data_IF_218588215661
#
_entry.id   IF_218588215661
#
_cell.length_a   1.000
_cell.length_b   1.000
_cell.length_c   1.000
_cell.angle_alpha   90.00
_cell.angle_beta   90.00
_cell.angle_gamma   90.00
#
_symmetry.space_group_name_H-M   'P 1'
#
loop_
_entity.id
_entity.type
_entity.pdbx_description
1 polymer ?
#
# COMPACT_ATOMS: atom_id res chain seq x y z
N UNK A 1 0.95 -16.86 -4.47
CA UNK A 1 0.28 -16.71 -5.67
C UNK A 1 1.42 -16.54 -6.84
N UNK A 2 1.26 -16.92 -8.16
CA UNK A 2 2.06 -17.00 -8.78
C UNK A 2 2.72 -15.53 -9.74
N UNK A 3 3.92 -14.71 -9.30
CA UNK A 3 3.70 -14.24 -10.33
C UNK A 3 3.72 -13.53 -11.96
N UNK A 4 3.88 -14.82 -12.35
CA UNK A 4 3.60 -15.04 -13.92
C UNK A 4 2.27 -15.14 -14.32
N UNK A 5 1.77 -15.49 -13.18
CA UNK A 5 0.02 -15.68 -13.67
C UNK A 5 -0.47 -15.16 -14.36
N UNK A 6 -1.17 -15.49 -15.88
CA UNK A 6 -1.68 -14.39 -17.17
C UNK A 6 -3.11 -13.52 -16.46
N UNK A 7 -3.56 -14.02 -15.60
CA UNK A 7 -4.75 -13.53 -15.15
C UNK A 7 -4.27 -12.24 -13.92
N UNK A 8 -3.33 -12.84 -13.89
CA UNK A 8 -3.10 -11.43 -12.61
C UNK A 8 -2.64 -10.35 -13.35
N UNK A 9 -1.31 -10.62 -14.16
CA UNK A 9 -0.87 -9.65 -15.44
C UNK A 9 -1.77 -9.11 -15.56
N UNK A 10 -3.41 -9.44 -16.10
CA UNK A 10 -3.77 -8.60 -17.12
C UNK A 10 -4.73 -7.89 -15.94
N UNK A 11 -4.91 -8.10 -14.49
CA UNK A 11 -5.88 -7.62 -13.67
C UNK A 11 -5.16 -6.22 -13.43
N UNK A 12 -3.73 -6.19 -12.86
CA UNK A 12 -2.36 -5.18 -12.93
C UNK A 12 -2.71 -3.97 -13.70
N UNK A 13 -3.32 -4.53 -14.91
CA UNK A 13 -3.53 -3.40 -16.15
C UNK A 13 -4.64 -2.34 -16.18
N UNK A 14 -5.40 -3.21 -15.14
CA UNK A 14 -6.86 -2.26 -15.12
C UNK A 14 -6.42 -1.06 -14.54
N UNK A 15 -6.76 0.33 -14.98
CA UNK A 15 -6.42 1.69 -14.40
C UNK A 15 -7.88 0.94 -13.38
N UNK A 16 -7.26 2.13 -12.24
CA UNK A 16 -8.38 2.51 -11.28
C UNK A 16 -9.23 3.81 -11.87
N UNK A 17 -10.58 3.24 -11.40
CA UNK A 17 -11.82 4.43 -11.97
C UNK A 17 -11.53 5.53 -11.32
N UNK A 18 -11.00 6.67 -12.44
CA UNK A 18 -11.00 8.60 -11.84
C UNK A 18 -11.97 8.73 -11.22
N UNK A 19 -13.07 8.16 -10.81
CA UNK A 19 -13.67 8.83 -9.76
C UNK A 19 -13.65 7.84 -8.62
N UNK A 20 -12.90 7.09 -8.36
CA UNK A 20 -12.24 6.55 -7.11
C UNK A 20 -11.37 6.98 -6.54
N UNK A 21 -11.53 7.26 -5.35
CA UNK A 21 -10.34 8.00 -4.60
C UNK A 21 -9.19 7.12 -3.85
N UNK A 22 -8.07 7.16 -4.59
CA UNK A 22 -6.96 5.84 -3.89
C UNK A 22 -5.92 6.10 -2.70
N UNK A 23 -6.02 5.63 -1.79
CA UNK A 23 -5.00 5.53 -0.49
C UNK A 23 -4.45 4.48 -0.81
N UNK A 24 -2.80 4.63 -0.19
CA UNK A 24 -1.30 3.41 -0.57
C UNK A 24 -1.26 3.58 0.87
N UNK A 25 -1.22 2.29 1.79
CA UNK A 25 -0.51 1.87 3.04
C UNK A 25 0.37 0.80 3.02
N UNK A 26 1.93 0.98 2.60
CA UNK A 26 2.34 -0.30 2.81
C UNK A 26 3.72 -0.32 3.99
N UNK A 27 3.69 -1.53 3.76
CA UNK A 27 4.64 -1.94 5.34
C UNK A 27 5.95 -1.65 4.94
N UNK A 28 7.02 -1.86 5.51
CA UNK A 28 8.51 -2.36 5.21
C UNK A 28 9.02 -2.54 6.44
N UNK A 29 10.02 -3.44 6.51
CA UNK A 29 10.52 -4.64 8.09
C UNK A 29 11.52 -4.28 7.87
N UNK A 30 12.29 -4.03 6.66
CA UNK A 30 13.70 -3.94 6.21
C UNK A 30 14.37 -2.77 6.87
N UNK A 31 15.46 -2.26 6.75
CA UNK A 31 16.29 -0.61 7.37
C UNK A 31 16.26 -0.66 5.87
N UNK A 32 17.00 1.11 6.05
CA UNK A 32 17.78 1.45 4.63
C UNK A 32 17.15 2.17 4.00
N UNK A 33 16.76 2.52 2.42
CA UNK A 33 15.80 3.17 1.77
C UNK A 33 14.37 2.83 2.16
N UNK A 34 13.77 3.66 1.26
CA UNK A 34 12.26 2.98 1.08
C UNK A 34 11.80 2.14 0.14
N UNK A 35 12.58 2.63 -1.32
CA UNK A 35 12.67 1.65 -2.32
C UNK A 35 13.46 0.65 -2.65
N UNK A 36 14.09 0.52 -1.92
CA UNK A 36 14.84 -1.37 -1.65
C UNK A 36 14.20 -1.94 -0.34
N UNK A 37 13.11 -1.44 -0.02
CA UNK A 37 12.80 -2.32 1.03
C UNK A 37 11.27 -2.80 0.93
N UNK A 38 11.31 -3.91 1.43
CA UNK A 38 10.28 -5.29 1.52
C UNK A 38 9.42 -4.89 3.20
N UNK A 39 8.37 -5.85 3.33
CA UNK A 39 7.36 -6.32 4.13
C UNK A 39 7.41 -7.58 4.63
N UNK A 40 8.90 -8.27 4.23
CA UNK A 40 9.03 -9.89 4.40
C UNK A 40 8.71 -10.90 3.30
N UNK A 41 7.57 -9.77 2.58
CA UNK A 41 6.69 -10.74 1.71
C UNK A 41 6.95 -10.50 -0.11
N UNK A 42 6.44 -8.85 -0.11
CA UNK A 42 6.22 -7.79 -0.80
C UNK A 42 7.38 -6.80 -1.08
N UNK A 43 8.21 -6.85 -2.28
CA UNK A 43 9.25 -5.60 -2.37
C UNK A 43 8.59 -4.03 -2.77
N UNK A 44 8.87 -3.00 -2.01
CA UNK A 44 7.69 -1.46 -1.68
C UNK A 44 7.96 -1.54 -3.58
N UNK A 45 8.60 -1.41 -4.26
CA UNK A 45 8.65 -1.05 -5.61
C UNK A 45 7.33 -2.16 -6.47
N UNK A 46 6.79 -2.92 -5.72
CA UNK A 46 5.45 -3.86 -6.39
C UNK A 46 4.33 -3.45 -5.67
N UNK A 47 4.24 -2.85 -4.17
CA UNK A 47 3.20 -2.68 -3.92
C UNK A 47 2.57 -1.19 -3.88
N UNK A 48 3.84 -0.30 -4.48
CA UNK A 48 3.88 1.06 -4.76
C UNK A 48 2.96 1.29 -6.46
N UNK A 49 2.22 2.15 -6.08
CA UNK A 49 1.40 2.35 -7.42
C UNK A 49 0.74 3.58 -7.44
N UNK A 50 0.45 4.07 -9.18
CA UNK A 50 0.17 5.66 -9.35
C UNK A 50 -1.05 5.54 -10.20
N UNK A 51 -1.93 6.60 -9.71
CA UNK A 51 -2.00 7.47 -9.18
C UNK A 51 -2.47 7.39 -7.55
N UNK A 52 -2.16 7.97 -6.93
CA UNK A 52 -2.90 8.17 -5.16
C UNK A 52 -2.90 9.52 -4.89
N UNK A 53 -3.73 9.35 -4.09
CA UNK A 53 -4.19 10.97 -3.27
C UNK A 53 -3.26 10.87 -2.37
N UNK A 54 -2.29 9.56 -1.25
CA UNK A 54 -2.03 9.75 -0.75
C UNK A 54 -0.99 8.10 -0.61
N UNK A 55 0.08 8.48 -0.17
CA UNK A 55 1.17 7.15 0.31
C UNK A 55 1.35 7.30 1.73
N UNK A 56 1.51 5.90 2.62
CA UNK A 56 1.74 6.13 3.93
C UNK A 56 2.26 5.04 3.89
N UNK A 57 3.89 5.14 4.09
CA UNK A 57 4.95 4.05 4.58
C UNK A 57 4.94 3.31 5.88
N UNK A 58 4.86 2.34 6.37
CA UNK A 58 4.44 1.90 7.51
C UNK A 58 5.51 1.05 8.24
N UNK A 59 6.75 1.73 8.94
CA UNK A 59 8.17 0.97 9.19
C UNK A 59 8.33 1.07 10.45
N UNK A 60 9.04 0.33 11.41
CA UNK A 60 9.10 -0.94 10.81
C UNK A 60 7.85 -1.84 11.13
N UNK A 61 7.08 -2.38 10.06
CA UNK A 61 6.25 -3.62 10.09
C UNK A 61 6.38 -4.58 8.85
N UNK A 62 5.95 -5.66 9.69
CA UNK A 62 6.00 -7.14 8.68
C UNK A 62 4.67 -6.77 7.59
N UNK A 63 4.44 -7.68 7.07
CA UNK A 63 3.16 -8.06 6.06
C UNK A 63 2.05 -7.74 6.59
N UNK A 64 1.81 -8.77 7.69
CA UNK A 64 0.19 -8.00 8.44
C UNK A 64 0.80 -6.98 9.31
N UNK A 65 0.17 -6.10 8.79
CA UNK A 65 0.39 -4.81 8.94
C UNK A 65 -0.87 -4.08 9.88
N UNK A 66 -1.96 -4.86 9.64
CA UNK A 66 -3.36 -4.54 9.61
C UNK A 66 -3.60 -4.18 11.69
N UNK A 67 -2.83 -5.01 12.29
CA UNK A 67 -2.60 -4.43 13.56
C UNK A 67 -1.65 -3.31 14.54
N UNK A 68 -0.77 -2.64 13.40
CA UNK A 68 0.20 -1.99 13.75
C UNK A 68 -0.86 -0.43 13.83
N UNK A 69 -0.15 0.31 15.44
CA UNK A 69 -1.06 1.38 15.36
C UNK A 69 -0.87 2.54 14.56
N UNK A 70 -0.04 2.48 13.52
CA UNK A 70 0.08 3.51 12.35
C UNK A 70 -0.63 3.25 11.50
N UNK A 71 -0.73 2.13 10.91
CA UNK A 71 -1.66 1.28 10.18
C UNK A 71 -3.44 1.91 10.69
N UNK A 72 -3.36 1.45 11.43
CA UNK A 72 -4.72 1.83 11.98
C UNK A 72 -5.06 3.84 12.32
N UNK A 73 -3.99 4.37 12.99
CA UNK A 73 -4.29 5.63 12.72
C UNK A 73 -4.24 6.30 11.44
N UNK A 74 -3.76 6.09 10.04
CA UNK A 74 -3.71 6.15 8.99
C UNK A 74 -5.21 6.14 8.48
N UNK A 75 -5.79 4.69 8.37
CA UNK A 75 -6.91 3.99 8.39
C UNK A 75 -7.70 5.52 8.43
N UNK A 76 -7.59 5.48 10.10
CA UNK A 76 -8.44 6.47 10.85
C UNK A 76 -8.57 7.89 10.06
N UNK A 77 -7.70 8.24 9.49
CA UNK A 77 -7.03 9.47 9.24
C UNK A 77 -7.88 10.03 8.32
N UNK A 78 -7.62 9.01 7.13
CA UNK A 78 -8.68 8.60 5.59
C UNK A 78 -9.82 8.46 5.69
N UNK A 79 -10.56 7.46 6.87
CA UNK A 79 -11.95 7.47 6.71
C UNK A 79 -12.29 9.13 6.99
N UNK A 80 -11.86 9.68 7.88
CA UNK A 80 -12.16 10.80 8.86
C UNK A 80 -12.42 12.29 7.53
N UNK A 81 -11.45 12.19 6.92
CA UNK A 81 -11.04 13.09 5.84
C UNK A 81 -12.56 12.98 4.57
N UNK A 82 -12.67 11.55 4.65
CA UNK A 82 -13.95 11.73 3.27
C UNK A 82 -15.54 11.41 3.85
N UNK A 83 -15.29 12.13 5.20
CA UNK A 83 -16.67 12.44 5.85
C UNK A 83 -15.90 13.95 6.39
N UNK A 84 -15.45 14.59 5.66
CA UNK A 84 -14.57 15.90 6.19
C UNK A 84 -14.24 16.40 7.43
N UNK A 85 -13.82 15.60 8.07
CA UNK A 85 -12.84 15.81 9.76
C UNK A 85 -11.48 15.79 9.55
#
# INVERSE_FOLDING_TARGET
MSPHNHFILTLEKIPVASDVKVNSIIAIETDGPVEQGNDGVVEYSSAHIEPVESEFVVRPSSHSTQGNPQTIEEVRRILRLHIGL
#
